data_IF_841405685473
#
_entry.id   IF_841405685473
#
_cell.length_a   1.000
_cell.length_b   1.000
_cell.length_c   1.000
_cell.angle_alpha   90.00
_cell.angle_beta   90.00
_cell.angle_gamma   90.00
#
_symmetry.space_group_name_H-M   'P 1'
#
loop_
_entity.id
_entity.type
_entity.pdbx_description
1 polymer ?
#
# COMPACT_ATOMS: atom_id res chain seq x y z
N UNK A 1 11.88 7.61 -26.02
CA UNK A 1 11.20 7.73 -24.90
C UNK A 1 9.54 6.79 -24.65
N UNK A 2 9.21 6.01 -23.89
CA UNK A 2 7.84 5.24 -23.72
C UNK A 2 7.01 6.48 -23.45
N UNK A 3 5.50 5.98 -23.81
CA UNK A 3 4.52 6.83 -23.89
C UNK A 3 3.81 7.76 -22.52
N UNK A 4 4.22 6.86 -21.07
CA UNK A 4 3.55 6.59 -20.03
C UNK A 4 4.87 7.66 -19.69
N UNK A 5 6.19 7.60 -19.91
CA UNK A 5 7.10 8.65 -19.27
C UNK A 5 7.46 9.90 -20.06
N UNK A 6 6.23 10.02 -21.13
CA UNK A 6 6.48 11.28 -22.23
C UNK A 6 5.34 12.36 -21.43
N UNK A 7 4.41 11.39 -21.26
CA UNK A 7 3.42 11.92 -20.29
C UNK A 7 3.47 12.32 -18.92
N UNK A 8 4.31 12.00 -18.39
CA UNK A 8 4.69 12.11 -16.89
C UNK A 8 5.68 13.47 -17.25
N UNK A 9 6.69 13.22 -18.15
CA UNK A 9 7.58 14.78 -18.26
C UNK A 9 6.43 16.12 -18.55
N UNK A 10 5.11 15.75 -19.23
CA UNK A 10 4.92 16.99 -19.68
C UNK A 10 3.55 17.33 -18.64
N UNK A 11 3.19 16.17 -18.44
CA UNK A 11 1.67 16.76 -16.92
C UNK A 11 1.62 16.60 -15.57
N UNK A 12 3.10 16.38 -15.35
CA UNK A 12 3.58 15.46 -13.81
C UNK A 12 2.77 14.45 -13.43
N UNK A 13 3.39 14.17 -12.30
CA UNK A 13 2.57 13.04 -12.08
C UNK A 13 0.87 13.40 -11.44
N UNK A 14 -0.12 12.65 -11.67
CA UNK A 14 -1.59 12.64 -11.21
C UNK A 14 -1.74 12.79 -9.78
N UNK A 15 -2.53 13.53 -9.37
CA UNK A 15 -2.87 14.38 -7.88
C UNK A 15 -4.05 13.42 -7.38
N UNK A 16 -3.78 13.22 -6.54
CA UNK A 16 -5.21 12.26 -5.56
C UNK A 16 -5.74 13.10 -4.45
N UNK A 17 -4.98 12.75 -3.54
CA UNK A 17 -5.28 13.54 -1.88
C UNK A 17 -3.59 13.00 -1.30
N UNK A 18 -3.79 13.14 -0.29
CA UNK A 18 -2.87 13.62 0.78
C UNK A 18 -2.04 11.95 0.91
N UNK A 19 -3.03 11.33 1.30
CA UNK A 19 -2.45 9.91 1.47
C UNK A 19 -1.88 8.68 0.12
N UNK A 20 -2.50 9.48 -0.99
CA UNK A 20 -2.67 8.42 -1.85
C UNK A 20 -0.92 9.14 -2.61
N UNK A 21 -0.63 10.22 -2.41
CA UNK A 21 -0.26 11.34 -3.29
C UNK A 21 1.18 11.23 -2.73
N UNK A 22 1.56 10.87 -1.32
CA UNK A 22 2.35 10.76 -0.07
C UNK A 22 3.00 8.98 -0.21
N UNK A 23 2.29 7.95 -0.17
CA UNK A 23 3.16 6.83 -0.36
C UNK A 23 3.70 6.96 -1.66
N UNK A 24 2.63 7.17 -3.18
CA UNK A 24 3.60 7.28 -3.84
C UNK A 24 4.73 8.15 -4.56
N UNK A 25 5.12 9.03 -3.53
CA UNK A 25 6.07 10.20 -3.32
C UNK A 25 7.29 9.05 -2.74
N UNK A 26 6.74 8.94 -1.53
CA UNK A 26 7.79 7.84 -0.88
C UNK A 26 8.12 6.09 -1.52
N UNK A 27 7.40 5.70 -2.55
CA UNK A 27 7.87 4.53 -3.73
C UNK A 27 9.05 5.37 -4.31
N UNK A 28 9.30 6.93 -5.00
CA UNK A 28 9.86 7.33 -5.78
C UNK A 28 11.20 7.79 -5.40
N UNK A 29 11.09 8.21 -4.11
CA UNK A 29 12.33 8.43 -3.48
C UNK A 29 13.40 6.97 -3.08
N UNK A 30 12.65 6.11 -2.20
CA UNK A 30 13.47 4.83 -1.87
C UNK A 30 13.50 3.78 -2.55
N UNK A 31 12.63 3.92 -3.59
CA UNK A 31 12.78 2.42 -4.74
C UNK A 31 12.20 1.41 -3.72
N UNK A 32 10.91 1.83 -3.07
CA UNK A 32 10.10 0.84 -2.52
C UNK A 32 8.64 0.54 -2.46
N UNK A 33 8.23 -0.22 -2.93
CA UNK A 33 6.81 -0.34 -2.81
C UNK A 33 5.75 -0.16 -1.54
N UNK A 34 5.19 0.94 -1.56
CA UNK A 34 4.35 1.53 0.15
C UNK A 34 2.85 1.51 -0.41
N UNK A 35 1.93 0.60 0.49
CA UNK A 35 0.84 0.41 0.82
C UNK A 35 0.21 1.70 1.45
N UNK A 36 -0.97 2.27 0.88
CA UNK A 36 -1.62 2.53 2.24
C UNK A 36 -3.12 2.35 2.44
N UNK A 37 -3.38 2.09 3.50
CA UNK A 37 -4.91 1.12 3.40
C UNK A 37 -5.83 2.05 5.14
N UNK A 38 -7.24 2.50 4.91
CA UNK A 38 -7.73 2.26 5.88
C UNK A 38 -7.82 1.86 6.92
N UNK A 39 -7.43 1.99 8.02
CA UNK A 39 -6.90 1.40 9.48
C UNK A 39 -8.05 1.13 10.06
N UNK A 40 -8.94 2.23 10.01
CA UNK A 40 -10.43 2.20 10.69
C UNK A 40 -11.10 0.73 9.87
N UNK A 41 -11.05 0.63 8.72
CA UNK A 41 -11.60 -0.42 7.61
C UNK A 41 -11.03 -1.85 8.00
N UNK A 42 -9.66 -1.87 8.91
CA UNK A 42 -9.58 -3.13 9.58
C UNK A 42 -10.21 -4.48 10.33
N UNK A 43 -10.67 -5.46 10.05
CA UNK A 43 -11.34 -5.62 11.17
C UNK A 43 -11.06 -7.34 11.49
N UNK A 44 -10.16 -6.84 12.78
CA UNK A 44 -9.26 -7.98 13.77
C UNK A 44 -7.77 -7.63 13.62
N UNK A 45 -7.13 -8.99 13.34
CA UNK A 45 -5.59 -8.57 13.13
C UNK A 45 -5.23 -8.95 12.09
N UNK A 46 -3.93 -8.70 11.58
CA UNK A 46 -3.06 -8.56 10.42
C UNK A 46 -2.71 -10.32 10.26
N UNK A 47 -2.86 -10.68 9.38
CA UNK A 47 -1.77 -12.43 8.90
C UNK A 47 -1.30 -12.08 7.59
N UNK A 48 -0.15 -11.63 7.85
CA UNK A 48 0.60 -12.35 6.27
C UNK A 48 0.50 -13.85 6.18
N UNK A 49 0.23 -14.01 4.35
CA UNK A 49 -0.55 -15.30 4.66
C UNK A 49 -0.11 -15.48 2.75
N UNK A 50 0.15 -17.07 2.57
CA UNK A 50 -0.24 -17.61 1.12
C UNK A 50 -1.03 -18.41 0.92
N UNK A 51 -1.36 -17.67 0.05
CA UNK A 51 -3.40 -18.10 -0.22
C UNK A 51 -3.42 -19.10 -1.17
N UNK A 52 -4.07 -19.94 -0.99
CA UNK A 52 -4.75 -20.97 -1.69
C UNK A 52 -5.27 -20.61 -2.70
N UNK A 53 -5.16 -21.47 -4.08
CA UNK A 53 -5.49 -21.32 -5.70
C UNK A 53 -6.86 -21.40 -5.61
N UNK A 54 -7.74 -20.10 -6.17
CA UNK A 54 -8.52 -20.25 -6.64
C UNK A 54 -9.77 -19.31 -5.39
N UNK A 55 -9.09 -18.55 -4.01
CA UNK A 55 -9.51 -17.63 -3.50
C UNK A 55 -9.60 -16.14 -4.38
N UNK A 56 -10.67 -15.31 -3.74
CA UNK A 56 -10.96 -14.50 -4.46
C UNK A 56 -11.37 -13.44 -3.11
N UNK A 57 -10.92 -12.00 -3.53
CA UNK A 57 -11.48 -10.82 -3.46
C UNK A 57 -11.76 -9.84 -4.16
N UNK A 58 -12.69 -8.52 -3.88
CA UNK A 58 -12.80 -7.88 -4.63
C UNK A 58 -11.57 -6.62 -4.51
N UNK A 59 -10.80 -6.42 -5.72
CA UNK A 59 -9.84 -5.27 -5.77
C UNK A 59 -9.90 -4.21 -6.05
N UNK A 60 -9.13 -3.14 -5.62
CA UNK A 60 -9.15 -1.70 -6.23
C UNK A 60 -9.44 -1.57 -7.73
N UNK A 61 -10.67 -0.83 -8.17
CA UNK A 61 -10.75 -0.89 -9.30
C UNK A 61 -12.11 -1.22 -9.55
N UNK A 62 -12.76 -1.89 -8.95
CA UNK A 62 -13.70 -2.55 -9.00
C UNK A 62 -13.17 -4.05 -9.52
N UNK A 63 -12.27 -3.98 -9.39
CA UNK A 63 -11.63 -5.55 -10.07
C UNK A 63 -12.18 -6.83 -9.15
N UNK A 64 -11.85 -8.03 -9.51
CA UNK A 64 -12.16 -9.48 -9.11
C UNK A 64 -10.82 -10.09 -9.14
N UNK A 65 -10.01 -10.16 -7.88
CA UNK A 65 -8.53 -11.01 -7.90
C UNK A 65 -9.29 -12.21 -7.36
N UNK A 66 -8.73 -13.11 -8.21
CA UNK A 66 -8.49 -14.87 -7.79
C UNK A 66 -7.26 -15.12 -7.84
N UNK A 67 -7.09 -15.68 -6.79
CA UNK A 67 -5.54 -15.63 -6.26
C UNK A 67 -4.97 -17.43 -7.37
N UNK A 68 -3.77 -17.42 -7.43
CA UNK A 68 -3.09 -18.52 -7.79
C UNK A 68 -2.70 -19.01 -6.60
N UNK A 69 -1.86 -20.34 -7.06
CA UNK A 69 -0.84 -21.21 -5.92
C UNK A 69 0.08 -20.16 -5.29
N UNK A 70 0.47 -19.92 -3.97
CA UNK A 70 1.51 -19.57 -3.71
C UNK A 70 1.75 -18.01 -3.45
N UNK A 71 0.70 -17.52 -4.42
CA UNK A 71 0.75 -16.22 -3.76
C UNK A 71 0.80 -15.42 -2.58
N UNK A 72 1.30 -14.47 -2.12
CA UNK A 72 1.53 -14.18 -0.98
C UNK A 72 0.26 -13.04 -0.68
N UNK A 73 -0.47 -12.80 0.17
CA UNK A 73 -1.34 -12.14 0.76
C UNK A 73 -1.62 -11.41 1.89
N UNK A 74 -1.78 -10.01 2.31
CA UNK A 74 -2.19 -9.93 3.90
C UNK A 74 -3.57 -9.84 3.93
N UNK A 75 -3.61 -10.59 5.00
CA UNK A 75 -5.29 -10.67 5.35
C UNK A 75 -5.95 -9.90 6.57
N UNK A 76 -6.92 -9.23 6.97
CA UNK A 76 -7.27 -8.94 8.01
C UNK A 76 -8.13 -10.49 8.37
N UNK A 77 -8.82 -9.83 9.47
CA UNK A 77 -9.90 -11.24 10.39
C UNK A 77 -11.47 -11.77 9.60
N UNK A 78 -11.36 -10.87 8.49
CA UNK A 78 -12.46 -11.04 7.57
C UNK A 78 -11.99 -11.97 6.24
N UNK A 79 -10.65 -11.05 5.77
CA UNK A 79 -10.04 -11.52 4.18
C UNK A 79 -8.75 -11.22 3.74
N UNK A 80 -8.37 -11.21 2.53
CA UNK A 80 -7.40 -10.66 1.86
C UNK A 80 -7.97 -9.21 1.74
N UNK A 81 -7.15 -8.65 2.24
CA UNK A 81 -6.76 -6.65 1.95
C UNK A 81 -5.59 -6.67 0.89
N UNK A 82 -4.62 -7.24 0.44
CA UNK A 82 -3.68 -7.02 -0.27
C UNK A 82 -3.41 -8.47 -0.49
N UNK A 83 -3.19 -8.42 -2.24
CA UNK A 83 -2.00 -9.40 -2.81
C UNK A 83 -1.23 -9.18 -3.77
N UNK A 84 0.05 -8.98 -3.07
CA UNK A 84 1.48 -8.81 -3.46
C UNK A 84 1.59 -8.06 -4.85
N UNK A 85 1.41 -9.08 -5.87
CA UNK A 85 1.51 -8.66 -7.05
C UNK A 85 0.21 -8.60 -7.52
N UNK A 86 -0.88 -7.92 -7.19
CA UNK A 86 -2.60 -7.99 -7.95
C UNK A 86 -2.52 -6.54 -7.44
N UNK A 87 -2.48 -5.78 -5.90
CA UNK A 87 -2.84 -4.79 -5.66
C UNK A 87 -3.72 -4.99 -4.40
N UNK A 88 -3.94 -3.91 -3.74
CA UNK A 88 -4.61 -3.41 -2.84
C UNK A 88 -6.08 -3.76 -2.94
N UNK A 89 -7.37 -4.63 -2.23
CA UNK A 89 -8.97 -4.23 -2.20
C UNK A 89 -9.21 -3.06 -1.76
N UNK A 90 -10.91 -3.18 -2.36
CA UNK A 90 -11.73 -2.47 -2.27
C UNK A 90 -12.16 -1.62 -1.12
N UNK A 91 -12.50 -2.74 0.08
CA UNK A 91 -12.91 -3.01 1.06
C UNK A 91 -12.04 -1.31 1.97
N UNK A 92 -10.75 -1.87 2.12
CA UNK A 92 -10.19 -0.89 3.02
C UNK A 92 -9.17 0.23 2.21
N UNK A 93 -9.38 0.60 1.11
CA UNK A 93 -9.17 1.34 0.21
C UNK A 93 -9.36 2.50 0.71
N UNK A 94 -8.42 3.95 1.59
CA UNK A 94 -8.36 5.47 1.10
C UNK A 94 -9.16 5.80 0.72
N UNK A 95 -10.16 6.93 1.42
CA UNK A 95 -11.20 7.81 0.87
C UNK A 95 -10.99 8.61 1.93
N UNK A 96 -11.78 10.13 1.08
CA UNK A 96 -11.64 11.65 2.10
C UNK A 96 -12.11 11.87 3.09
N UNK A 97 -12.60 11.08 3.69
CA UNK A 97 -13.10 10.78 4.64
C UNK A 97 -11.91 9.88 5.89
N UNK A 98 -11.35 9.11 5.51
CA UNK A 98 -9.87 8.23 6.11
C UNK A 98 -9.34 9.14 7.03
N UNK A 99 -9.40 8.98 8.14
CA UNK A 99 -8.53 9.10 9.53
C UNK A 99 -7.30 8.46 9.38
N UNK A 100 -7.70 7.62 10.15
CA UNK A 100 -6.12 6.80 10.50
C UNK A 100 -6.14 5.86 9.92
N UNK A 101 -4.48 5.61 8.82
CA UNK A 101 -3.99 4.87 8.00
C UNK A 101 -2.91 3.64 8.36
N UNK A 102 -2.77 2.84 7.84
CA UNK A 102 -1.84 1.55 7.72
C UNK A 102 -0.79 1.95 6.38
N UNK A 103 -0.01 2.27 6.94
CA UNK A 103 1.78 1.77 5.78
C UNK A 103 2.45 0.80 5.88
N UNK A 104 2.56 -0.04 4.98
CA UNK A 104 2.91 -1.39 5.13
C UNK A 104 3.46 -1.28 3.78
N UNK A 105 4.62 -2.03 3.84
CA UNK A 105 5.50 -2.72 2.55
C UNK A 105 6.06 -4.20 2.95
N UNK A 106 5.88 -4.69 1.50
CA UNK A 106 6.88 -5.82 1.39
C UNK A 106 7.91 -5.96 0.73
N UNK A 107 9.14 -6.58 1.73
CA UNK A 107 10.58 -6.59 0.89
C UNK A 107 10.80 -8.71 0.33
N UNK A 108 11.28 -8.61 -0.25
CA UNK A 108 11.69 -9.77 -1.29
C UNK A 108 12.96 -10.30 -0.42
N UNK A 109 13.54 -11.10 -0.51
CA UNK A 109 14.68 -11.87 0.00
C UNK A 109 16.19 -11.10 -1.28
N UNK A 110 17.12 -10.49 -0.77
CA UNK A 110 17.93 -9.52 -1.07
C UNK A 110 17.84 -8.03 -0.86
N UNK A 111 16.66 -7.74 -0.35
CA UNK A 111 16.02 -6.27 -0.10
C UNK A 111 16.35 -6.15 1.60
N UNK A 112 16.96 -4.84 1.67
CA UNK A 112 17.58 -4.34 3.45
C UNK A 112 16.68 -4.41 4.35
N UNK A 113 16.24 -4.14 5.33
CA UNK A 113 15.41 -3.49 6.03
C UNK A 113 15.39 -1.90 6.19
N UNK A 114 16.76 -1.37 6.00
CA UNK A 114 17.25 -0.38 6.42
C UNK A 114 15.97 0.31 5.28
N UNK A 115 15.86 -0.24 3.82
CA UNK A 115 14.99 0.40 2.59
C UNK A 115 13.38 0.41 2.62
N UNK A 116 12.87 -0.68 3.57
CA UNK A 116 11.54 -0.41 4.31
C UNK A 116 11.57 0.81 4.83
N UNK A 117 12.80 1.06 6.06
CA UNK A 117 12.08 1.92 7.04
C UNK A 117 12.44 3.15 6.38
N UNK A 118 12.83 3.63 5.42
CA UNK A 118 13.22 4.83 4.70
C UNK A 118 11.80 4.74 3.71
N UNK A 119 11.63 4.33 3.64
CA UNK A 119 10.38 4.45 2.40
C UNK A 119 9.28 4.44 3.48
N UNK A 120 9.31 3.64 4.26
CA UNK A 120 7.69 3.92 5.41
C UNK A 120 7.75 5.24 6.36
N UNK A 121 9.02 5.51 6.67
CA UNK A 121 9.57 6.79 6.71
C UNK A 121 9.09 8.09 6.46
N UNK A 122 9.41 7.96 5.28
CA UNK A 122 9.20 9.03 3.90
C UNK A 122 7.71 9.07 4.42
N UNK A 123 7.39 7.89 3.41
CA UNK A 123 5.08 8.24 3.96
C UNK A 123 4.74 8.63 4.86
N UNK A 124 5.11 8.16 6.49
CA UNK A 124 4.46 8.51 7.25
C UNK A 124 4.84 10.18 7.62
N UNK A 125 6.73 10.44 7.86
CA UNK A 125 6.46 11.82 8.08
C UNK A 125 5.85 12.97 7.20
N UNK A 126 5.80 12.65 5.63
CA UNK A 126 4.97 13.50 4.79
C UNK A 126 3.51 14.01 5.46
N UNK A 127 2.63 12.54 5.74
CA UNK A 127 1.83 12.27 5.90
C UNK A 127 1.49 13.38 7.31
N UNK A 128 2.30 12.85 7.87
CA UNK A 128 2.56 13.98 9.71
C UNK A 128 2.31 15.27 9.41
N UNK A 129 3.51 15.70 8.81
CA UNK A 129 3.85 16.93 8.03
C UNK A 129 2.60 18.47 7.32
N UNK A 130 2.35 16.90 6.59
CA UNK A 130 0.84 18.08 5.51
C UNK A 130 -0.15 17.54 5.68
N UNK A 131 -0.72 16.34 6.50
CA UNK A 131 -1.67 16.40 7.12
C UNK A 131 -2.04 16.66 8.60
N UNK A 132 -1.13 17.02 9.64
CA UNK A 132 -1.34 17.30 11.00
C UNK A 132 -1.61 16.32 11.84
N UNK A 133 -1.14 15.31 11.32
CA UNK A 133 -1.33 14.05 11.90
C UNK A 133 -0.15 13.24 12.89
N UNK A 134 -0.42 12.57 13.15
CA UNK A 134 0.45 11.75 14.64
C UNK A 134 1.15 10.32 13.99
N UNK A 135 2.36 9.95 13.93
CA UNK A 135 3.07 8.26 13.89
C UNK A 135 2.81 7.38 15.06
N UNK A 136 2.35 6.43 15.00
CA UNK A 136 1.72 5.73 15.91
C UNK A 136 3.27 4.45 16.48
N UNK A 137 3.77 4.75 15.18
CA UNK A 137 4.68 3.10 15.41
C UNK A 137 5.30 2.93 14.21
N UNK A 138 6.78 2.57 13.80
CA UNK A 138 7.27 2.05 12.55
C UNK A 138 7.69 0.63 12.99
N UNK A 139 7.47 -0.10 12.42
CA UNK A 139 8.15 -1.57 13.00
C UNK A 139 8.58 -2.17 11.74
N UNK A 140 9.59 -2.78 11.61
CA UNK A 140 10.10 -3.79 10.07
C UNK A 140 10.71 -4.74 10.78
N UNK A 141 10.15 -6.03 10.66
CA UNK A 141 9.80 -7.55 11.25
C UNK A 141 11.33 -8.23 10.29
#
# INVERSE_FOLDING_TARGET
MPQHLKRTVNSGFPRYNLMVDAHFMAEMCAGILVAVTDFDLIEGGLLLDVARSGETCDGMGMRRFTTKVEEIVLRDGKGIICVLCQGADEKTKVKDATTNVLLYAFAVPGIEGLYLEEGLGIAAETMAQFGGGTIKGLEVL
#
